data_IF_012744539905
#
_entry.id   IF_012744539905
#
_cell.length_a   1.000
_cell.length_b   1.000
_cell.length_c   1.000
_cell.angle_alpha   90.00
_cell.angle_beta   90.00
_cell.angle_gamma   90.00
#
_symmetry.space_group_name_H-M   'P 1'
#
loop_
_entity.id
_entity.type
_entity.pdbx_description
1 polymer ?
#
# COMPACT_ATOMS: atom_id res chain seq x y z
N UNK A 1 69.41 -2.11 -11.51
CA UNK A 1 68.46 -2.60 -10.92
C UNK A 1 67.23 -2.09 -9.98
N UNK A 2 66.68 -0.51 -10.55
CA UNK A 2 65.81 0.14 -9.69
C UNK A 2 64.27 0.35 -10.52
N UNK A 3 64.69 0.19 -11.62
CA UNK A 3 63.75 0.36 -12.79
C UNK A 3 62.40 -1.03 -13.44
N UNK A 4 62.65 -1.82 -12.51
CA UNK A 4 61.64 -2.76 -12.98
C UNK A 4 60.88 -2.93 -11.88
N UNK A 5 60.93 -2.81 -10.28
CA UNK A 5 59.96 -2.51 -9.93
C UNK A 5 58.61 -1.26 -9.63
N UNK A 6 58.83 -0.51 -10.60
CA UNK A 6 57.63 0.39 -10.75
C UNK A 6 57.06 0.63 -11.66
N UNK A 7 57.48 -0.44 -12.67
CA UNK A 7 56.20 -1.20 -13.84
C UNK A 7 55.30 -1.97 -12.90
N UNK A 8 55.74 -2.76 -12.14
CA UNK A 8 54.77 -4.20 -11.43
C UNK A 8 53.96 -3.74 -10.84
N UNK A 9 54.72 -2.72 -10.27
CA UNK A 9 53.56 -1.51 -9.16
C UNK A 9 52.37 -1.19 -9.60
N UNK A 10 52.66 -0.50 -10.99
CA UNK A 10 51.11 -0.37 -11.23
C UNK A 10 50.79 -0.50 -12.50
N UNK A 11 50.47 -1.92 -12.75
CA UNK A 11 50.10 -2.76 -13.44
C UNK A 11 49.16 -3.99 -12.81
N UNK A 12 49.70 -3.72 -11.16
CA UNK A 12 48.73 -4.89 -10.24
C UNK A 12 47.59 -3.91 -9.87
N UNK A 13 47.82 -2.41 -10.06
CA UNK A 13 47.23 -1.06 -9.11
C UNK A 13 45.67 -1.14 -10.45
N UNK A 14 46.58 -1.23 -11.22
CA UNK A 14 45.34 -1.32 -12.67
C UNK A 14 44.33 -2.45 -12.67
N UNK A 15 44.80 -3.57 -12.42
CA UNK A 15 43.84 -4.48 -12.29
C UNK A 15 42.95 -5.09 -10.84
N UNK A 16 43.61 -4.45 -10.19
CA UNK A 16 42.56 -3.81 -8.68
C UNK A 16 41.54 -3.13 -9.35
N UNK A 17 41.75 -1.85 -10.23
CA UNK A 17 40.30 -1.15 -10.70
C UNK A 17 39.61 -1.58 -11.80
N UNK A 18 39.43 -2.88 -12.40
CA UNK A 18 39.17 -3.72 -13.27
C UNK A 18 38.06 -4.59 -12.61
N UNK A 19 38.31 -4.89 -11.44
CA UNK A 19 37.65 -5.59 -10.45
C UNK A 19 36.10 -5.24 -10.00
N UNK A 20 36.08 -3.86 -10.39
CA UNK A 20 35.01 -3.19 -9.41
C UNK A 20 34.01 -2.92 -10.29
N UNK A 21 34.10 -3.52 -11.59
CA UNK A 21 32.52 -2.64 -12.14
C UNK A 21 31.88 -4.23 -12.87
N UNK A 22 31.91 -4.95 -12.14
CA UNK A 22 30.80 -6.27 -12.71
C UNK A 22 30.15 -6.58 -11.90
N UNK A 23 29.09 -5.68 -10.28
CA UNK A 23 28.40 -5.75 -10.09
C UNK A 23 27.32 -4.90 -10.07
N UNK A 24 26.67 -4.39 -11.35
CA UNK A 24 25.65 -4.18 -11.90
C UNK A 24 24.57 -4.82 -12.26
N UNK A 25 24.54 -6.20 -11.96
CA UNK A 25 23.53 -7.11 -12.01
C UNK A 25 22.31 -6.23 -11.69
N UNK A 26 21.58 -5.31 -13.38
CA UNK A 26 20.22 -5.33 -13.24
C UNK A 26 19.78 -6.58 -13.24
N UNK A 27 19.23 -6.87 -11.95
CA UNK A 27 18.29 -8.45 -11.57
C UNK A 27 16.75 -7.43 -11.45
N UNK A 28 16.37 -7.77 -13.18
CA UNK A 28 14.92 -7.60 -13.16
C UNK A 28 13.57 -8.14 -11.83
N UNK A 29 14.28 -7.89 -10.78
CA UNK A 29 13.31 -7.94 -9.83
C UNK A 29 12.39 -7.04 -9.65
N UNK A 30 10.89 -7.21 -10.61
CA UNK A 30 9.98 -6.48 -10.18
C UNK A 30 10.01 -5.75 -8.90
N UNK A 31 9.87 -4.65 -8.85
CA UNK A 31 9.93 -3.82 -7.35
C UNK A 31 9.12 -4.90 -6.39
N UNK A 32 9.86 -5.92 -5.35
CA UNK A 32 9.13 -6.28 -4.38
C UNK A 32 8.56 -5.18 -3.81
N UNK A 33 7.06 -4.79 -3.67
CA UNK A 33 6.33 -3.84 -3.37
C UNK A 33 6.48 -4.06 -1.47
N UNK A 34 7.68 -3.26 -0.74
CA UNK A 34 7.63 -3.41 0.47
C UNK A 34 6.09 -2.74 1.07
N UNK A 35 5.50 -3.81 1.49
CA UNK A 35 4.26 -3.12 1.88
C UNK A 35 4.52 -2.77 3.00
N UNK A 36 4.85 -1.58 3.28
CA UNK A 36 4.64 -0.58 4.38
C UNK A 36 3.79 -0.86 5.31
N UNK A 37 3.96 -0.70 6.55
CA UNK A 37 2.81 -0.78 7.25
C UNK A 37 2.40 0.88 7.37
N UNK A 38 0.75 0.47 7.15
CA UNK A 38 0.07 1.76 7.25
C UNK A 38 -0.25 2.40 8.61
N UNK A 39 -0.22 3.62 8.41
CA UNK A 39 -0.28 4.41 10.06
C UNK A 39 -1.32 5.81 9.61
N UNK A 40 -1.77 5.91 10.60
CA UNK A 40 -2.61 7.16 10.19
C UNK A 40 -1.97 8.45 9.81
N UNK A 41 -1.06 8.91 9.77
CA UNK A 41 0.21 9.66 9.54
C UNK A 41 0.30 9.62 7.79
N UNK A 42 0.28 8.60 7.14
CA UNK A 42 0.44 8.12 6.49
C UNK A 42 -1.09 8.37 5.01
N UNK A 43 -1.73 8.53 6.01
CA UNK A 43 -3.17 8.93 5.77
C UNK A 43 -3.68 10.10 5.82
N UNK A 44 -2.82 10.98 6.39
CA UNK A 44 -3.16 12.31 7.07
C UNK A 44 -3.03 13.23 5.36
N UNK A 45 -4.33 14.13 5.44
CA UNK A 45 -4.40 14.59 4.32
C UNK A 45 -4.36 14.11 2.62
N UNK A 46 -4.81 12.86 2.50
CA UNK A 46 -4.98 12.26 1.66
C UNK A 46 -6.26 11.69 0.64
N UNK A 47 -6.14 11.72 -0.75
CA UNK A 47 -7.58 11.59 -1.30
C UNK A 47 -7.07 10.17 -1.71
N UNK A 48 -8.08 8.99 -2.29
CA UNK A 48 -8.18 7.74 -2.86
C UNK A 48 -9.60 7.34 -3.47
N UNK A 49 -9.23 6.89 -4.07
CA UNK A 49 -10.37 6.91 -5.21
C UNK A 49 -10.33 4.96 -5.65
N UNK A 50 -11.37 4.20 -6.05
CA UNK A 50 -11.64 3.11 -6.41
C UNK A 50 -12.71 2.44 -5.98
N UNK A 51 -12.25 1.11 -5.77
CA UNK A 51 -14.04 0.15 -6.03
C UNK A 51 -14.33 -0.79 -4.88
N UNK A 52 -15.08 -0.61 -3.91
CA UNK A 52 -15.66 -2.02 -3.42
C UNK A 52 -16.31 -2.79 -3.63
N UNK A 53 -16.41 -4.26 -3.23
CA UNK A 53 -17.35 -5.21 -3.70
C UNK A 53 -17.46 -6.11 -2.45
N UNK A 54 -18.98 -6.85 -2.78
CA UNK A 54 -19.01 -7.93 -1.78
C UNK A 54 -20.56 -8.36 -2.32
N UNK A 55 -20.75 -9.48 -2.71
CA UNK A 55 -22.00 -9.95 -2.91
C UNK A 55 -22.91 -10.14 -2.04
N UNK A 56 -22.97 -9.54 -0.82
CA UNK A 56 -23.69 -9.31 -0.06
C UNK A 56 -24.21 -7.96 0.54
N UNK A 57 -23.46 -7.16 -0.50
CA UNK A 57 -24.46 -5.78 -0.48
C UNK A 57 -25.40 -5.40 -1.53
N UNK A 58 -25.95 -4.49 -1.13
CA UNK A 58 -27.34 -3.91 -1.99
C UNK A 58 -26.90 -3.80 -3.61
N UNK A 59 -25.51 -3.63 -3.45
CA UNK A 59 -25.03 -3.08 -4.56
C UNK A 59 -23.51 -3.77 -4.93
N UNK A 60 -23.66 -5.04 -5.40
CA UNK A 60 -22.44 -6.00 -5.10
C UNK A 60 -20.90 -5.27 -5.34
N UNK A 61 -20.72 -4.15 -6.08
CA UNK A 61 -19.66 -3.75 -6.83
C UNK A 61 -19.55 -2.34 -7.25
N UNK A 62 -19.39 -1.37 -6.33
CA UNK A 62 -19.22 0.11 -6.74
C UNK A 62 -18.05 0.42 -6.66
N UNK A 63 -18.22 2.39 -7.21
CA UNK A 63 -17.25 3.08 -6.95
C UNK A 63 -17.11 3.77 -5.36
N UNK A 64 -16.00 3.86 -4.96
CA UNK A 64 -15.69 4.22 -3.67
C UNK A 64 -14.73 5.70 -4.05
N UNK A 65 -15.12 6.68 -2.84
CA UNK A 65 -13.79 7.81 -2.70
C UNK A 65 -13.33 7.77 -0.82
N UNK A 66 -12.55 7.86 -0.89
CA UNK A 66 -12.21 8.35 0.50
C UNK A 66 -11.53 9.58 0.82
N UNK A 67 -11.66 10.61 1.73
CA UNK A 67 -10.64 11.50 1.75
C UNK A 67 -10.09 11.40 3.21
N UNK A 68 -9.03 10.86 3.70
CA UNK A 68 -8.47 11.19 5.61
C UNK A 68 -8.19 12.68 5.90
N UNK A 69 -9.04 13.22 6.07
CA UNK A 69 -8.79 14.87 6.94
C UNK A 69 -7.79 15.02 7.68
N UNK A 70 -7.71 14.06 8.81
CA UNK A 70 -7.19 14.26 10.14
C UNK A 70 -6.44 12.62 10.24
N UNK A 71 -5.56 12.24 11.33
CA UNK A 71 -5.77 11.11 11.77
C UNK A 71 -6.67 10.01 12.57
N UNK A 72 -7.80 10.61 12.39
CA UNK A 72 -8.64 9.44 13.20
C UNK A 72 -10.00 9.97 12.58
N UNK A 73 -10.49 11.44 11.23
CA UNK A 73 -11.16 11.49 10.54
C UNK A 73 -11.04 11.92 9.25
N UNK A 74 -12.19 11.49 8.56
CA UNK A 74 -12.35 11.68 7.11
C UNK A 74 -13.93 11.69 6.81
N UNK A 75 -13.97 11.64 5.19
CA UNK A 75 -14.97 11.58 4.48
C UNK A 75 -15.02 10.00 3.37
N UNK A 76 -16.24 9.17 3.12
CA UNK A 76 -16.59 8.54 2.15
C UNK A 76 -17.64 8.80 1.15
N UNK A 77 -17.07 8.61 0.08
CA UNK A 77 -18.09 8.41 -1.01
C UNK A 77 -18.37 7.62 -1.26
N UNK A 78 -19.40 6.71 -1.75
CA UNK A 78 -19.57 5.94 -2.29
C UNK A 78 -20.75 6.28 -3.40
N UNK A 79 -20.34 5.48 -5.01
CA UNK A 79 -21.48 5.61 -6.17
C UNK A 79 -22.82 5.87 -5.69
N UNK A 80 -23.31 6.71 -5.94
CA UNK A 80 -25.08 6.72 -6.13
C UNK A 80 -25.50 6.93 -4.74
N UNK A 81 -24.17 7.32 -3.94
CA UNK A 81 -24.51 7.58 -2.47
C UNK A 81 -24.12 9.11 -2.07
N UNK A 82 -24.71 9.69 -1.04
CA UNK A 82 -24.45 11.28 -0.40
C UNK A 82 -23.01 10.63 0.44
N UNK A 83 -22.15 11.48 0.43
CA UNK A 83 -20.92 11.56 0.91
C UNK A 83 -20.98 11.97 2.68
N UNK A 84 -20.53 11.03 3.32
CA UNK A 84 -20.76 10.99 4.29
C UNK A 84 -19.18 11.36 5.45
N UNK A 85 -19.34 11.54 6.78
CA UNK A 85 -18.38 11.83 7.71
C UNK A 85 -18.06 10.45 8.70
N UNK A 86 -16.95 10.41 8.60
CA UNK A 86 -16.25 8.87 8.88
C UNK A 86 -15.11 9.00 10.30
N UNK A 87 -15.23 8.52 11.14
CA UNK A 87 -14.12 8.09 11.90
C UNK A 87 -12.86 6.90 11.64
N UNK A 88 -11.46 6.77 11.89
CA UNK A 88 -11.39 5.60 11.95
C UNK A 88 -10.03 5.50 12.76
N UNK A 89 -9.26 4.65 12.99
CA UNK A 89 -8.33 3.98 13.61
C UNK A 89 -7.53 3.04 13.25
N UNK A 90 -6.37 3.08 13.16
CA UNK A 90 -5.43 1.86 12.71
C UNK A 90 -4.99 0.80 13.72
N UNK A 91 -4.74 -0.01 14.01
CA UNK A 91 -4.58 -0.76 15.06
C UNK A 91 -3.73 -2.10 14.09
N UNK A 92 -2.49 -2.01 14.23
CA UNK A 92 -1.57 -3.10 13.73
C UNK A 92 -1.65 -3.33 12.06
N UNK A 93 -2.46 -4.27 11.64
CA UNK A 93 -2.82 -5.08 10.09
C UNK A 93 -4.35 -4.64 10.16
N UNK A 94 -4.75 -3.81 11.00
CA UNK A 94 -6.47 -3.60 11.18
C UNK A 94 -7.00 -2.34 10.62
N UNK A 95 -7.43 -1.46 10.11
CA UNK A 95 -8.29 -0.32 9.82
C UNK A 95 -9.60 -0.24 10.33
N UNK A 96 -10.15 0.29 11.23
CA UNK A 96 -11.58 0.11 12.01
C UNK A 96 -12.20 1.75 11.66
N UNK A 97 -13.58 1.59 11.33
CA UNK A 97 -14.02 2.32 10.48
C UNK A 97 -15.49 2.48 11.91
N UNK A 98 -15.93 3.61 12.41
CA UNK A 98 -16.98 4.06 12.97
C UNK A 98 -18.16 3.10 12.55
N UNK A 99 -19.18 2.67 13.56
CA UNK A 99 -20.36 1.74 13.14
C UNK A 99 -21.34 2.55 11.98
N UNK A 100 -21.55 3.79 12.21
CA UNK A 100 -22.37 3.84 11.13
C UNK A 100 -22.04 4.29 9.85
N UNK A 101 -20.52 4.20 9.56
CA UNK A 101 -19.93 4.29 7.96
C UNK A 101 -20.85 3.60 7.43
N UNK A 102 -21.71 3.33 6.41
CA UNK A 102 -22.42 2.60 5.24
C UNK A 102 -21.29 1.88 4.70
N UNK A 103 -21.18 0.37 4.37
CA UNK A 103 -20.22 -0.07 3.53
C UNK A 103 -19.39 -0.42 4.56
N UNK A 104 -18.65 0.27 5.33
CA UNK A 104 -17.47 0.20 6.53
C UNK A 104 -17.93 -0.49 7.40
N UNK A 105 -18.38 0.24 8.35
CA UNK A 105 -18.62 0.02 9.50
C UNK A 105 -19.21 -1.34 9.93
N UNK A 106 -18.85 -1.95 11.13
CA UNK A 106 -19.84 -3.03 11.84
C UNK A 106 -18.00 -4.05 12.29
N UNK A 107 -17.30 -4.68 11.21
CA UNK A 107 -16.49 -5.49 11.53
C UNK A 107 -14.77 -4.61 10.82
N UNK A 108 -13.60 -5.01 11.73
CA UNK A 108 -12.40 -4.46 10.99
C UNK A 108 -12.05 -5.01 9.53
N UNK A 109 -11.27 -3.88 9.05
CA UNK A 109 -11.01 -4.06 7.76
C UNK A 109 -9.34 -4.86 8.26
N UNK A 110 -8.60 -5.75 7.26
CA UNK A 110 -7.36 -6.03 7.57
C UNK A 110 -6.92 -5.45 6.24
N UNK A 111 -5.75 -4.54 6.53
CA UNK A 111 -5.10 -4.22 5.17
C UNK A 111 -4.19 -5.65 4.85
N UNK A 112 -3.97 -5.38 3.64
CA UNK A 112 -3.92 -6.67 2.95
C UNK A 112 -2.65 -6.13 1.92
N UNK A 113 -2.45 -5.13 1.73
CA UNK A 113 -1.42 -4.18 1.21
C UNK A 113 -1.59 -2.44 1.22
N UNK A 114 -0.50 -2.32 1.37
CA UNK A 114 -0.23 -0.69 1.27
C UNK A 114 0.96 -0.66 0.44
N UNK A 115 0.89 0.62 -0.50
CA UNK A 115 1.63 1.12 -1.11
C UNK A 115 1.43 2.79 -1.24
N UNK A 116 2.49 3.83 -1.27
CA UNK A 116 2.60 5.23 -1.33
C UNK A 116 0.83 5.63 -2.08
N UNK A 117 1.03 4.56 -3.19
CA UNK A 117 -0.30 4.87 -4.08
C UNK A 117 -1.48 3.91 -4.23
N UNK A 118 -1.38 2.80 -3.17
CA UNK A 118 -2.46 2.16 -3.46
C UNK A 118 -2.23 0.94 -1.91
N UNK A 119 -4.08 1.05 -1.65
CA UNK A 119 -4.79 0.15 -0.39
C UNK A 119 -5.57 -0.78 -0.95
N UNK A 120 -5.13 -2.12 -0.55
CA UNK A 120 -5.78 -3.15 -0.35
C UNK A 120 -6.65 -3.61 0.94
N UNK A 121 -7.67 -3.30 1.02
CA UNK A 121 -8.46 -3.66 2.81
C UNK A 121 -9.19 -4.78 2.00
N UNK A 122 -9.51 -5.91 3.39
CA UNK A 122 -10.38 -7.06 2.85
C UNK A 122 -10.70 -7.28 4.92
N UNK A 123 -12.52 -7.45 4.32
CA UNK A 123 -13.18 -7.91 5.63
C UNK A 123 -13.94 -9.10 5.23
N UNK A 124 -13.75 -10.28 6.90
CA UNK A 124 -14.53 -11.37 6.74
C UNK A 124 -13.86 -12.31 5.96
N UNK A 125 -12.67 -12.56 5.60
CA UNK A 125 -11.42 -13.15 4.76
C UNK A 125 -11.95 -14.68 4.93
N UNK A 126 -11.81 -14.62 6.53
CA UNK A 126 -12.05 -15.67 6.81
C UNK A 126 -13.49 -16.44 7.06
N UNK A 127 -14.38 -16.16 6.45
CA UNK A 127 -15.97 -16.31 6.23
C UNK A 127 -15.94 -17.97 5.40
N UNK A 128 -16.84 -18.58 6.39
CA UNK A 128 -17.13 -19.87 5.40
C UNK A 128 -18.38 -19.19 4.21
N UNK A 129 -18.61 -18.04 4.36
CA UNK A 129 -19.75 -17.64 3.62
C UNK A 129 -19.37 -16.37 2.72
N UNK A 130 -18.80 -17.09 1.52
CA UNK A 130 -17.62 -16.39 0.81
C UNK A 130 -18.51 -15.28 -0.02
N UNK A 131 -19.93 -14.95 0.45
CA UNK A 131 -20.82 -13.76 -0.58
C UNK A 131 -20.78 -12.39 0.55
N UNK A 132 -20.08 -12.51 1.84
CA UNK A 132 -19.64 -12.10 2.61
C UNK A 132 -18.59 -11.25 2.94
N UNK A 133 -17.82 -11.87 1.80
CA UNK A 133 -16.08 -11.14 1.93
C UNK A 133 -16.45 -9.75 1.19
N UNK A 134 -16.00 -8.98 1.84
CA UNK A 134 -15.98 -7.70 1.20
C UNK A 134 -14.40 -7.47 0.53
N UNK A 135 -14.22 -6.15 -0.38
CA UNK A 135 -12.51 -6.28 -0.96
C UNK A 135 -12.78 -4.94 -0.88
N UNK A 136 -12.46 -3.70 -0.59
CA UNK A 136 -12.19 -2.46 -1.50
C UNK A 136 -10.52 -2.24 -1.60
N UNK A 137 -10.40 -1.46 -3.09
CA UNK A 137 -9.37 -1.52 -3.31
C UNK A 137 -9.20 0.14 -3.48
N UNK A 138 -7.92 0.79 -3.68
CA UNK A 138 -8.68 2.17 -3.78
C UNK A 138 -6.64 2.64 -3.97
N UNK A 139 -6.54 3.24 -5.03
CA UNK A 139 -5.49 4.31 -5.76
C UNK A 139 -5.48 5.79 -5.04
N UNK A 140 -4.50 5.98 -4.77
CA UNK A 140 -4.02 7.52 -3.74
C UNK A 140 -4.24 8.35 -5.65
N UNK A 141 -5.08 9.43 -5.26
CA UNK A 141 -5.62 10.15 -6.43
C UNK A 141 -4.97 11.64 -6.30
N UNK A 142 -4.17 12.37 -5.09
CA UNK A 142 -3.34 13.57 -4.73
C UNK A 142 -2.15 13.42 -4.58
#
# INVERSE_FOLDING_TARGET
MVHYFKRSCLLMLWALFLVNISFTSCDDKNPEVQIGELTPQKLYQTSWRGTGRCDAWVVPNMGVGMQFIDTQSGKVNWESYDEIDITYKIEGKYIIFNSNALYLGGAPWVIKSYTQKHITLIQNEASPDKEKVAIIELDRID
#
